data_IF_677888698794
#
_entry.id   IF_677888698794
#
_cell.length_a   1.000
_cell.length_b   1.000
_cell.length_c   1.000
_cell.angle_alpha   90.00
_cell.angle_beta   90.00
_cell.angle_gamma   90.00
#
_symmetry.space_group_name_H-M   'P 1'
#
loop_
_entity.id
_entity.type
_entity.pdbx_description
1 polymer ?
#
# COMPACT_ATOMS: atom_id res chain seq x y z
N UNK A 1 -0.43 -47.19 37.19
CA UNK A 1 -0.49 -47.06 35.90
C UNK A 1 -1.39 -45.46 36.36
N UNK A 2 -0.89 -44.76 35.73
CA UNK A 2 -1.62 -43.28 35.48
C UNK A 2 -0.29 -42.14 34.58
N UNK A 3 -1.13 -41.41 33.35
CA UNK A 3 -0.84 -40.41 33.06
C UNK A 3 0.54 -40.66 31.91
N UNK A 4 -0.19 -40.96 30.76
CA UNK A 4 -0.09 -40.92 29.51
C UNK A 4 -1.02 -39.67 28.31
N UNK A 5 -1.58 -38.80 28.71
CA UNK A 5 -2.26 -37.74 28.37
C UNK A 5 -2.16 -36.05 28.46
N UNK A 6 -0.79 -35.79 28.41
CA UNK A 6 -0.63 -34.25 28.33
C UNK A 6 0.83 -33.97 27.60
N UNK A 7 0.78 -34.56 26.44
CA UNK A 7 1.59 -33.81 25.09
C UNK A 7 1.21 -33.61 23.80
N UNK A 8 0.18 -33.09 23.38
CA UNK A 8 -0.30 -33.08 22.24
C UNK A 8 -1.01 -32.11 22.04
N UNK A 9 -0.86 -30.58 22.59
CA UNK A 9 -1.29 -29.28 22.78
C UNK A 9 -0.37 -28.39 21.95
N UNK A 10 0.73 -28.32 22.00
CA UNK A 10 2.14 -27.79 21.89
C UNK A 10 2.24 -27.78 20.22
N UNK A 11 1.53 -28.03 19.59
CA UNK A 11 2.08 -28.35 18.18
C UNK A 11 1.38 -27.25 16.64
N UNK A 12 0.56 -26.48 17.34
CA UNK A 12 0.05 -25.69 16.26
C UNK A 12 -0.44 -24.05 16.90
N UNK A 13 1.10 -23.65 17.34
CA UNK A 13 1.56 -22.38 16.83
C UNK A 13 2.13 -22.14 15.45
N UNK A 14 1.24 -21.89 14.41
CA UNK A 14 1.52 -21.90 13.60
C UNK A 14 2.19 -20.33 13.44
N UNK A 15 3.32 -20.00 13.03
CA UNK A 15 3.69 -18.28 12.97
C UNK A 15 2.30 -17.88 11.94
N UNK A 16 1.38 -17.06 12.52
CA UNK A 16 0.61 -15.89 11.50
C UNK A 16 1.57 -15.16 11.16
N UNK A 17 1.92 -15.49 10.00
CA UNK A 17 2.40 -14.53 9.65
C UNK A 17 2.14 -12.74 9.78
N UNK A 18 1.98 -12.13 10.48
CA UNK A 18 1.25 -10.94 10.71
C UNK A 18 1.34 -10.01 9.05
N UNK A 19 0.17 -10.20 8.64
CA UNK A 19 0.08 -9.23 7.72
C UNK A 19 0.46 -7.82 7.97
N UNK A 20 1.38 -7.71 7.03
CA UNK A 20 1.97 -5.76 7.39
C UNK A 20 1.14 -4.57 6.62
N UNK A 21 0.80 -4.21 8.10
CA UNK A 21 0.07 -2.70 7.40
C UNK A 21 0.43 -1.94 6.84
N UNK A 22 0.33 -1.29 6.11
CA UNK A 22 1.25 -0.13 5.51
C UNK A 22 0.04 1.22 5.03
N UNK A 23 1.05 2.06 5.22
CA UNK A 23 -0.06 3.78 4.81
C UNK A 23 0.47 4.19 3.17
N UNK A 24 -0.06 4.24 2.25
CA UNK A 24 0.14 4.21 0.91
C UNK A 24 -0.78 6.14 0.84
N UNK A 25 0.90 6.48 0.91
CA UNK A 25 1.15 7.73 0.63
C UNK A 25 0.10 8.52 -0.87
N UNK A 26 0.09 9.52 -0.84
CA UNK A 26 -0.26 10.32 -2.04
C UNK A 26 0.15 10.52 -3.27
N UNK A 27 1.48 10.39 -3.33
CA UNK A 27 2.46 10.17 -4.52
C UNK A 27 2.39 8.54 -5.43
N UNK A 28 2.51 7.66 -4.33
CA UNK A 28 1.87 6.41 -4.37
C UNK A 28 0.53 5.61 -4.94
N UNK A 29 -0.41 6.80 -4.69
CA UNK A 29 -1.52 6.50 -5.22
C UNK A 29 -2.13 7.29 -6.70
N UNK A 30 -1.29 8.10 -6.70
CA UNK A 30 -1.43 8.85 -7.79
C UNK A 30 -1.40 7.96 -9.41
N UNK A 31 -0.20 7.19 -9.05
CA UNK A 31 -0.37 6.82 -10.74
C UNK A 31 -1.09 5.23 -10.95
N UNK A 32 -2.04 5.72 -11.37
CA UNK A 32 -3.54 4.54 -11.17
C UNK A 32 -2.77 2.78 -11.63
N UNK A 33 -1.88 2.52 -13.09
CA UNK A 33 -0.96 1.40 -12.67
C UNK A 33 -0.68 0.96 -11.40
N UNK A 34 -0.06 1.31 -10.74
CA UNK A 34 1.03 1.32 -9.71
C UNK A 34 -0.41 1.14 -8.46
N UNK A 35 -1.43 2.57 -7.65
CA UNK A 35 -2.17 1.71 -7.34
C UNK A 35 -3.29 1.06 -7.47
N UNK A 36 -3.38 0.54 -8.74
CA UNK A 36 -4.16 -0.25 -8.99
C UNK A 36 -3.57 -1.85 -8.59
N UNK A 37 -2.22 -2.02 -9.01
CA UNK A 37 -1.48 -3.32 -8.67
C UNK A 37 -1.36 -3.61 -6.95
N UNK A 38 -1.23 -2.15 -6.35
CA UNK A 38 -1.07 -1.80 -4.84
C UNK A 38 -2.14 -2.94 -4.45
N UNK A 39 -3.41 -2.51 -4.53
CA UNK A 39 -5.00 -2.82 -4.00
C UNK A 39 -5.36 -4.21 -4.46
N UNK A 40 -4.25 -4.82 -5.92
CA UNK A 40 -4.81 -6.44 -6.13
C UNK A 40 -4.04 -6.80 -5.31
N UNK A 41 -2.81 -6.72 -5.00
CA UNK A 41 -1.70 -7.44 -3.58
C UNK A 41 -2.63 -7.48 -2.52
N UNK A 42 -3.07 -6.01 -1.48
CA UNK A 42 -3.90 -6.02 -0.55
C UNK A 42 -5.14 -7.07 -0.49
N UNK A 43 -6.00 -7.01 -1.94
CA UNK A 43 -7.32 -8.17 -1.78
C UNK A 43 -7.15 -9.31 -2.05
N UNK A 44 -5.94 -9.76 -2.14
CA UNK A 44 -5.13 -11.35 -1.95
C UNK A 44 -4.55 -11.44 -0.42
N UNK A 45 -4.49 -10.63 0.50
CA UNK A 45 -4.05 -10.37 1.68
C UNK A 45 -2.47 -10.42 2.00
N UNK A 46 -1.75 -9.53 1.17
CA UNK A 46 -0.04 -9.92 1.40
C UNK A 46 0.28 -8.51 2.27
N UNK A 47 -0.36 -7.47 2.36
CA UNK A 47 -0.47 -6.31 3.10
C UNK A 47 -1.50 -5.77 3.29
N UNK A 48 -2.23 -5.06 4.49
CA UNK A 48 -3.46 -4.21 4.92
C UNK A 48 -2.91 -2.90 4.41
N UNK A 49 -4.01 -2.32 3.66
CA UNK A 49 -3.27 -1.18 3.03
C UNK A 49 -4.20 -0.19 4.41
N UNK A 50 -3.75 1.20 4.06
CA UNK A 50 -4.17 2.23 5.04
C UNK A 50 -3.71 4.14 4.43
N UNK A 51 -5.14 4.46 4.65
CA UNK A 51 -5.02 5.75 3.77
C UNK A 51 -5.82 6.69 4.63
N UNK A 52 -5.92 8.58 4.39
CA UNK A 52 -7.00 8.88 5.01
C UNK A 52 -8.05 9.69 4.20
N UNK A 53 -8.49 10.23 4.45
CA UNK A 53 -9.21 11.49 3.53
C UNK A 53 -8.26 12.56 3.24
N UNK A 54 -7.66 13.00 4.14
CA UNK A 54 -6.64 13.75 3.38
C UNK A 54 -5.78 13.17 2.45
N UNK A 55 -4.82 11.85 2.74
CA UNK A 55 -4.18 11.33 1.52
C UNK A 55 -5.05 11.22 0.42
N UNK A 56 -6.63 10.57 0.39
CA UNK A 56 -7.16 10.39 -0.92
C UNK A 56 -7.29 11.97 -1.52
N UNK A 57 -7.60 13.09 -1.12
CA UNK A 57 -7.98 14.01 -1.47
C UNK A 57 -6.56 14.68 -2.52
N UNK A 58 -5.50 14.79 -1.65
CA UNK A 58 -4.23 14.71 -2.05
C UNK A 58 -4.04 13.97 -3.69
N UNK A 59 -4.31 13.27 -3.79
CA UNK A 59 -3.68 12.43 -4.98
C UNK A 59 -4.99 12.95 -6.13
N UNK A 60 -6.19 12.97 -5.50
CA UNK A 60 -7.18 13.57 -5.89
C UNK A 60 -7.25 14.83 -6.60
N UNK A 61 -6.92 15.83 -5.94
CA UNK A 61 -6.61 17.40 -6.32
C UNK A 61 -5.28 17.32 -7.39
N UNK A 62 -4.12 16.26 -6.88
CA UNK A 62 -3.34 16.68 -8.04
C UNK A 62 -3.23 15.92 -9.19
N UNK A 63 -3.91 15.04 -9.55
CA UNK A 63 -4.33 14.19 -10.91
C UNK A 63 -5.71 14.99 -11.34
N UNK A 64 -6.74 15.91 -11.00
CA UNK A 64 -7.53 16.96 -11.14
C UNK A 64 -6.75 17.97 -12.10
N UNK A 65 -5.93 18.31 -11.24
CA UNK A 65 -5.15 19.48 -11.21
C UNK A 65 -4.05 19.13 -13.15
N UNK A 66 -3.16 17.89 -13.13
CA UNK A 66 -2.44 17.54 -14.17
C UNK A 66 -3.18 16.67 -15.22
N UNK A 67 -4.87 16.51 -15.20
CA UNK A 67 -5.35 15.62 -16.20
C UNK A 67 -6.69 16.27 -16.16
N UNK A 68 -6.75 17.60 -16.54
CA UNK A 68 -8.35 18.12 -16.43
C UNK A 68 -8.98 17.62 -17.07
N UNK A 69 -8.27 16.36 -18.20
CA UNK A 69 -9.37 15.75 -19.21
C UNK A 69 -10.25 14.65 -18.13
N UNK A 70 -10.12 14.45 -17.18
CA UNK A 70 -10.39 13.75 -16.00
C UNK A 70 -11.29 14.38 -15.27
N UNK A 71 -12.97 13.73 -15.30
CA UNK A 71 -13.48 14.59 -13.98
C UNK A 71 -13.26 13.99 -13.08
N UNK A 72 -13.69 15.54 -11.81
CA UNK A 72 -13.03 15.10 -10.78
C UNK A 72 -13.82 13.85 -9.79
N UNK A 73 -15.25 13.72 -10.49
CA UNK A 73 -16.60 13.33 -9.90
C UNK A 73 -15.77 11.41 -10.32
N UNK A 74 -14.94 11.38 -11.28
CA UNK A 74 -14.39 9.94 -11.82
C UNK A 74 -13.38 9.53 -10.32
N UNK A 75 -12.75 10.36 -10.12
CA UNK A 75 -11.81 10.50 -9.70
C UNK A 75 -12.01 9.73 -8.05
N UNK A 76 -13.29 10.55 -7.23
CA UNK A 76 -13.95 10.36 -6.04
C UNK A 76 -14.65 9.17 -6.52
N UNK A 77 -14.94 8.70 -7.65
CA UNK A 77 -15.61 7.42 -7.40
C UNK A 77 -14.75 6.07 -7.23
N UNK A 78 -13.41 6.57 -7.76
CA UNK A 78 -12.53 5.85 -7.25
C UNK A 78 -12.09 5.41 -5.89
N UNK A 79 -12.39 6.66 -5.89
CA UNK A 79 -11.88 6.73 -3.73
C UNK A 79 -12.99 6.25 -3.09
N UNK A 80 -14.16 5.83 -3.41
CA UNK A 80 -15.24 5.56 -2.95
C UNK A 80 -15.43 4.13 -3.16
N UNK A 81 -14.51 3.53 -4.63
CA UNK A 81 -14.33 2.07 -4.70
C UNK A 81 -13.77 1.19 -4.27
N UNK A 82 -12.25 2.13 -3.59
CA UNK A 82 -11.59 1.74 -2.55
C UNK A 82 -11.86 1.73 -1.10
N UNK A 83 -12.55 2.55 -1.12
CA UNK A 83 -13.15 2.96 0.66
C UNK A 83 -14.12 1.45 0.61
N UNK A 84 -14.82 1.01 0.16
CA UNK A 84 -15.39 0.22 -0.10
C UNK A 84 -15.09 -1.41 0.12
N UNK A 85 -13.99 -1.57 -0.93
CA UNK A 85 -12.74 -2.67 -1.25
C UNK A 85 -12.27 -3.03 -0.04
N UNK A 86 -12.06 -1.69 0.76
CA UNK A 86 -11.12 -2.15 2.22
C UNK A 86 -11.67 -1.60 3.28
N UNK A 87 -12.72 -2.03 3.60
CA UNK A 87 -13.73 -0.94 5.18
C UNK A 87 -12.39 -1.44 6.30
N UNK A 88 -12.48 -0.27 6.78
CA UNK A 88 -10.83 -0.02 7.96
C UNK A 88 -9.75 0.65 7.59
N UNK A 89 -9.17 0.52 6.10
CA UNK A 89 -8.07 1.20 5.83
C UNK A 89 -8.03 2.70 5.81
N UNK A 90 -9.54 3.40 5.58
CA UNK A 90 -9.66 4.91 5.82
C UNK A 90 -10.10 5.21 7.67
N UNK A 91 -8.19 5.98 8.21
CA UNK A 91 -7.88 6.10 9.33
C UNK A 91 -8.23 7.58 9.45
N UNK A 92 -8.91 7.39 11.26
CA UNK A 92 -9.58 8.74 11.30
C UNK A 92 -9.01 9.06 12.76
N UNK A 93 -9.45 9.83 13.40
CA UNK A 93 -8.92 10.63 14.47
C UNK A 93 -7.58 10.60 14.67
N UNK A 94 -6.20 10.95 13.64
CA UNK A 94 -5.28 10.97 13.77
C UNK A 94 -4.81 12.42 13.94
N UNK A 95 -5.95 13.03 13.82
CA UNK A 95 -4.90 14.78 13.27
C UNK A 95 -4.24 15.26 15.04
N UNK A 96 -4.97 14.92 16.45
CA UNK A 96 -3.96 15.33 17.05
C UNK A 96 -2.93 15.24 17.57
N UNK A 97 -2.37 13.95 16.67
CA UNK A 97 -0.99 13.60 16.78
C UNK A 97 -0.18 14.71 15.81
N UNK A 98 -0.23 15.08 14.73
CA UNK A 98 0.60 15.84 13.86
C UNK A 98 1.04 16.61 14.35
N UNK A 99 0.67 17.53 15.39
CA UNK A 99 1.58 18.71 16.39
C UNK A 99 2.48 18.25 16.59
N UNK A 100 2.43 17.07 17.51
CA UNK A 100 3.80 16.45 18.37
C UNK A 100 4.91 16.39 17.50
N UNK A 101 4.55 15.84 15.90
CA UNK A 101 4.95 15.27 15.08
C UNK A 101 6.32 16.56 14.49
N UNK A 102 7.49 16.37 13.61
CA UNK A 102 8.37 16.95 13.02
C UNK A 102 8.98 16.15 11.73
N UNK A 103 9.24 16.52 10.81
CA UNK A 103 9.10 16.25 9.33
C UNK A 103 9.81 17.07 8.48
N UNK A 104 10.94 17.18 7.73
CA UNK A 104 11.04 17.99 6.41
C UNK A 104 10.42 18.95 5.67
N UNK A 105 8.92 17.73 5.24
CA UNK A 105 8.34 18.49 4.94
C UNK A 105 6.88 18.85 6.27
N UNK A 106 6.79 19.70 6.72
CA UNK A 106 5.46 19.77 7.85
C UNK A 106 4.43 19.27 7.00
N UNK A 107 3.52 19.48 5.76
CA UNK A 107 2.82 18.81 4.82
C UNK A 107 2.42 17.38 5.09
N UNK A 108 3.88 16.25 5.34
CA UNK A 108 3.84 15.06 5.47
C UNK A 108 3.43 14.63 6.64
N UNK A 109 3.29 15.22 7.24
CA UNK A 109 3.00 14.59 9.23
C UNK A 109 2.03 14.46 9.12
N UNK A 110 0.83 14.13 8.34
CA UNK A 110 -0.40 13.64 8.49
C UNK A 110 -0.60 12.18 8.43
N UNK A 111 0.59 11.80 7.17
CA UNK A 111 0.79 10.69 6.58
C UNK A 111 1.77 9.94 7.87
N UNK A 112 2.28 10.17 8.60
CA UNK A 112 3.12 9.60 9.89
C UNK A 112 2.12 9.32 10.91
N UNK A 113 1.58 10.90 11.10
CA UNK A 113 0.33 10.66 12.07
C UNK A 113 -0.76 9.38 11.68
N UNK A 114 -1.37 9.34 10.41
CA UNK A 114 -1.96 8.22 10.04
C UNK A 114 -0.90 6.84 10.62
N UNK A 115 0.48 6.60 10.38
CA UNK A 115 0.99 5.48 10.43
C UNK A 115 1.25 5.24 12.15
N UNK A 116 1.19 5.99 12.65
CA UNK A 116 1.20 5.80 13.99
C UNK A 116 -0.09 5.43 14.78
N UNK A 117 -1.17 6.34 14.88
CA UNK A 117 -2.87 5.76 14.32
C UNK A 117 -3.45 4.75 14.17
N UNK A 118 -2.53 3.51 13.35
CA UNK A 118 -3.14 2.71 12.62
C UNK A 118 -2.05 1.46 12.91
N UNK A 119 -1.07 1.81 13.68
CA UNK A 119 -0.13 0.81 13.91
C UNK A 119 0.79 0.29 12.75
N UNK A 120 0.35 1.07 12.05
CA UNK A 120 1.56 0.64 10.75
C UNK A 120 2.90 0.48 10.82
N UNK A 121 3.64 -0.30 9.77
CA UNK A 121 5.07 -0.54 10.16
C UNK A 121 5.61 -0.22 8.88
N UNK A 122 5.16 0.32 8.31
CA UNK A 122 5.29 0.46 6.80
C UNK A 122 4.94 2.29 5.87
N UNK A 123 5.25 3.12 5.91
CA UNK A 123 4.99 3.97 4.60
C UNK A 123 5.55 3.72 3.43
N UNK A 124 4.52 3.43 2.46
CA UNK A 124 5.35 3.49 0.88
C UNK A 124 5.06 4.52 0.43
N UNK A 125 6.39 5.06 0.38
CA UNK A 125 6.05 6.46 -0.49
C UNK A 125 7.70 6.83 -1.63
N UNK A 126 7.42 7.61 -2.52
CA UNK A 126 8.51 7.97 -3.34
C UNK A 126 9.18 8.39 -2.69
N UNK A 127 8.83 9.34 -2.07
CA UNK A 127 9.28 10.49 -1.24
C UNK A 127 9.95 10.36 -0.01
N UNK A 128 11.19 9.50 -0.12
CA UNK A 128 11.61 8.61 0.73
C UNK A 128 12.67 10.13 2.11
N UNK A 129 13.27 11.12 1.54
CA UNK A 129 13.64 12.31 1.68
C UNK A 129 13.05 12.78 2.96
N UNK A 130 11.59 13.11 2.62
CA UNK A 130 10.62 13.74 3.94
C UNK A 130 10.24 12.97 4.85
N UNK A 131 10.48 11.56 4.66
CA UNK A 131 10.11 10.51 5.98
C UNK A 131 11.74 9.85 6.87
N UNK A 132 12.70 10.48 6.95
CA UNK A 132 14.30 9.90 7.47
C UNK A 132 13.94 9.37 8.98
N UNK A 133 14.58 8.10 8.62
CA UNK A 133 14.54 7.28 9.60
C UNK A 133 14.57 7.83 10.95
N UNK A 134 15.67 8.81 11.16
CA UNK A 134 15.32 9.41 12.58
C UNK A 134 14.21 10.06 12.80
N UNK A 135 13.28 10.54 12.26
CA UNK A 135 12.07 10.76 12.77
C UNK A 135 10.96 9.52 13.01
N UNK A 136 11.41 8.21 12.42
CA UNK A 136 9.92 7.18 12.13
C UNK A 136 10.39 6.22 13.41
N UNK A 137 11.74 6.04 13.46
CA UNK A 137 12.62 4.98 14.39
C UNK A 137 11.53 5.09 15.55
N UNK A 138 11.31 6.21 16.52
CA UNK A 138 10.47 6.11 17.61
C UNK A 138 9.65 5.87 17.62
N UNK A 139 8.55 5.91 16.42
CA UNK A 139 7.48 5.00 16.21
C UNK A 139 7.59 3.39 15.69
N UNK A 140 8.95 2.83 15.64
CA UNK A 140 9.21 1.47 14.52
C UNK A 140 8.30 1.37 13.29
N UNK A 141 8.23 2.61 12.97
CA UNK A 141 8.24 2.61 11.37
C UNK A 141 9.33 3.01 10.29
N UNK A 142 9.20 2.14 9.47
CA UNK A 142 10.15 2.72 8.18
C UNK A 142 9.37 3.21 6.93
N UNK A 143 9.99 4.03 5.85
CA UNK A 143 9.41 4.76 4.85
C UNK A 143 10.29 3.55 3.89
N UNK A 144 9.17 2.88 2.97
CA UNK A 144 10.20 1.89 1.55
C UNK A 144 9.48 2.65 0.50
N UNK A 145 10.11 2.76 -0.45
CA UNK A 145 9.95 3.02 -1.79
C UNK A 145 9.03 1.81 -2.48
N UNK A 146 8.21 2.74 -3.37
CA UNK A 146 7.13 1.47 -4.02
C UNK A 146 7.54 0.28 -4.33
N UNK A 147 8.74 -0.03 -4.78
CA UNK A 147 9.76 -0.76 -6.04
C UNK A 147 10.45 -1.55 -4.17
N UNK A 148 10.46 -1.09 -3.76
CA UNK A 148 11.41 -2.57 -2.77
C UNK A 148 9.75 -2.53 -1.88
N UNK A 149 9.18 -2.23 -1.56
CA UNK A 149 8.05 -2.76 -0.74
C UNK A 149 7.40 -3.94 -1.44
N UNK A 150 6.87 -3.40 -3.08
CA UNK A 150 6.11 -4.51 -3.99
C UNK A 150 7.27 -5.64 -3.96
N UNK A 151 8.24 -5.33 -4.60
CA UNK A 151 9.98 -6.38 -4.39
C UNK A 151 9.53 -7.43 -3.06
N UNK A 152 9.31 -6.73 -1.97
CA UNK A 152 9.34 -7.47 -0.50
C UNK A 152 8.18 -8.56 -0.78
N UNK A 153 6.84 -7.82 -0.95
CA UNK A 153 5.78 -8.35 -1.53
C UNK A 153 5.67 -9.81 -2.32
N UNK A 154 6.52 -9.67 -3.46
CA UNK A 154 6.69 -10.34 -4.28
C UNK A 154 7.58 -11.74 -3.73
N UNK A 155 8.64 -11.58 -2.80
CA UNK A 155 9.51 -12.56 -2.19
C UNK A 155 8.62 -13.23 -0.98
N UNK A 156 7.72 -12.71 -0.35
CA UNK A 156 7.19 -13.10 0.77
C UNK A 156 6.21 -14.21 -0.11
N UNK A 157 5.24 -13.66 -0.75
CA UNK A 157 4.31 -14.27 -1.29
C UNK A 157 3.98 -13.97 -2.73
N UNK A 158 4.80 -14.89 -3.76
CA UNK A 158 5.20 -14.74 -5.06
C UNK A 158 4.11 -15.39 -5.85
N UNK A 159 3.15 -16.20 -5.40
CA UNK A 159 1.85 -17.03 -5.93
C UNK A 159 0.84 -15.81 -6.03
N UNK A 160 0.72 -14.74 -4.89
CA UNK A 160 -0.22 -14.02 -4.77
C UNK A 160 -0.03 -13.02 -5.90
N UNK A 161 1.34 -12.15 -5.72
CA UNK A 161 1.84 -11.71 -6.26
C UNK A 161 1.17 -11.59 -8.03
N UNK A 162 1.82 -12.90 -8.51
CA UNK A 162 1.52 -13.10 -9.59
C UNK A 162 0.13 -12.89 -9.97
N UNK A 163 -0.38 -13.58 -9.21
CA UNK A 163 -1.97 -13.25 -8.99
C UNK A 163 -2.78 -12.43 -9.12
N UNK A 164 -2.21 -11.51 -8.14
CA UNK A 164 -2.63 -9.89 -8.40
C UNK A 164 -2.38 -9.56 -10.15
N UNK A 165 -1.00 -9.11 -10.41
CA UNK A 165 -1.04 -9.17 -12.14
C UNK A 165 -2.19 -9.67 -12.73
N UNK A 166 -2.13 -10.93 -12.79
CA UNK A 166 -3.43 -11.42 -13.61
C UNK A 166 -4.95 -10.28 -13.32
N UNK A 167 -5.19 -10.58 -12.00
CA UNK A 167 -6.14 -10.11 -11.74
C UNK A 167 -6.41 -8.66 -12.40
N UNK A 168 -5.12 -7.90 -11.97
CA UNK A 168 -4.85 -6.25 -12.91
C UNK A 168 -5.46 -6.41 -14.43
N UNK A 169 -4.93 -7.51 -14.85
CA UNK A 169 -4.73 -7.59 -16.42
C UNK A 169 -6.21 -7.89 -16.92
N UNK A 170 -6.90 -8.50 -15.93
CA UNK A 170 -8.28 -8.95 -16.48
C UNK A 170 -9.24 -8.19 -15.83
N UNK A 171 -9.11 -6.68 -15.32
CA UNK A 171 -9.96 -5.72 -14.69
C UNK A 171 -10.11 -4.78 -15.96
N UNK A 172 -8.62 -5.11 -16.75
CA UNK A 172 -8.32 -3.71 -18.04
C UNK A 172 -9.38 -4.29 -18.74
N UNK A 173 -10.40 -3.84 -19.27
CA UNK A 173 -11.50 -3.97 -19.94
C UNK A 173 -11.43 -3.10 -21.81
N UNK A 174 -11.74 -1.96 -21.10
CA UNK A 174 -11.54 -0.90 -22.36
C UNK A 174 -10.40 0.49 -21.76
N UNK A 175 -9.88 0.59 -22.73
CA UNK A 175 -8.89 -0.84 -23.65
C UNK A 175 -8.61 -2.19 -23.40
N UNK A 176 -8.56 -2.97 -23.51
CA UNK A 176 -7.74 -4.21 -22.75
C UNK A 176 -6.62 -4.29 -22.61
N UNK A 177 -5.34 -4.67 -22.12
CA UNK A 177 -4.20 -4.34 -22.30
C UNK A 177 -3.55 -5.90 -21.95
N UNK A 178 -2.50 -6.37 -22.52
CA UNK A 178 -1.96 -7.42 -22.78
C UNK A 178 -1.09 -7.49 -21.10
N UNK A 179 -0.31 -8.50 -20.80
CA UNK A 179 0.29 -8.42 -19.75
C UNK A 179 1.81 -7.92 -19.72
N UNK A 180 2.07 -7.95 -20.92
CA UNK A 180 3.32 -7.30 -21.43
C UNK A 180 3.06 -5.67 -20.58
N UNK A 181 1.66 -5.39 -21.74
CA UNK A 181 1.95 -3.92 -21.65
C UNK A 181 1.46 -3.39 -20.27
N UNK A 182 0.78 -3.88 -19.13
CA UNK A 182 0.59 -4.24 -17.79
C UNK A 182 2.25 -3.83 -17.02
N UNK A 183 2.87 -4.39 -17.43
CA UNK A 183 4.18 -4.80 -17.00
C UNK A 183 5.33 -3.70 -17.42
N UNK A 184 4.62 -3.11 -18.63
CA UNK A 184 5.52 -1.67 -19.54
C UNK A 184 5.06 -0.81 -18.19
N UNK A 185 3.36 -0.56 -18.14
CA UNK A 185 3.26 0.18 -16.90
C UNK A 185 3.47 0.20 -15.55
N UNK A 186 3.84 -0.57 -15.54
CA UNK A 186 3.69 -0.87 -14.15
C UNK A 186 5.64 -0.39 -13.74
N UNK A 187 6.85 -1.17 -14.95
CA UNK A 187 7.91 -0.28 -15.35
C UNK A 187 8.00 1.34 -15.50
N UNK A 188 7.25 1.73 -15.71
CA UNK A 188 7.09 3.34 -15.76
C UNK A 188 6.71 4.23 -14.83
N UNK A 189 5.72 3.53 -13.99
CA UNK A 189 5.67 4.37 -12.31
C UNK A 189 6.95 3.87 -11.42
N UNK A 190 8.01 3.36 -11.59
CA UNK A 190 9.50 3.44 -10.71
C UNK A 190 9.26 1.40 -10.55
N UNK A 191 8.61 0.67 -11.26
CA UNK A 191 8.43 -0.90 -10.04
C UNK A 191 9.97 -1.44 -11.14
N UNK A 192 10.89 -1.07 -11.22
CA UNK A 192 11.76 -1.77 -11.92
C UNK A 192 12.34 -3.26 -11.53
N UNK A 193 12.50 -3.58 -10.25
CA UNK A 193 13.12 -4.57 -9.91
C UNK A 193 11.90 -5.55 -9.47
N UNK A 194 10.61 -4.96 -9.29
CA UNK A 194 9.59 -5.85 -8.44
C UNK A 194 9.20 -6.19 -10.56
N UNK A 195 9.03 -5.27 -11.55
CA UNK A 195 8.81 -5.98 -12.77
C UNK A 195 10.10 -7.13 -12.98
N UNK A 196 10.77 -7.12 -12.66
CA UNK A 196 12.12 -8.21 -13.34
C UNK A 196 11.62 -9.47 -12.98
N UNK A 197 11.34 -9.28 -11.09
CA UNK A 197 10.66 -10.84 -10.30
C UNK A 197 9.66 -11.37 -11.65
N UNK A 198 8.46 -10.19 -11.74
CA UNK A 198 7.28 -10.94 -12.23
C UNK A 198 7.15 -11.47 -12.93
N UNK A 199 8.32 -11.02 -14.16
CA UNK A 199 8.83 -11.46 -15.58
C UNK A 199 9.23 -12.80 -15.35
N UNK A 200 10.35 -13.07 -14.37
CA UNK A 200 11.59 -14.72 -14.12
C UNK A 200 9.97 -15.73 -13.93
#
# INVERSE_FOLDING_TARGET
MLNKRRSLVWGILMSRSTVITAVLDANVLYPAPLRDYLLHLASLGVYEPIWTAAIQDEWIRNLAKARPDIKRAALEATQRSMDRAFPGSNVTNYESIISSLSLPDPDDRHVLAAAIKSKAKVIVTANLKDFPSSALTPYAIRAEHPDEFVSGCIDRERKKAIKALENQVKALKKPPLSREKVLENLKSTGLIRSVAKLKS
#
